data_IF_403129344215
#
_entry.id   IF_403129344215
#
_cell.length_a   1.000
_cell.length_b   1.000
_cell.length_c   1.000
_cell.angle_alpha   90.00
_cell.angle_beta   90.00
_cell.angle_gamma   90.00
#
_symmetry.space_group_name_H-M   'P 1'
#
loop_
_entity.id
_entity.type
_entity.pdbx_description
1 polymer ?
#
# COMPACT_ATOMS: atom_id res chain seq x y z
N UNK A 1 -37.50 79.22 -90.97
CA UNK A 1 -38.58 78.42 -89.54
C UNK A 1 -37.11 78.05 -88.85
N UNK A 2 -36.75 79.33 -88.17
CA UNK A 2 -35.53 79.51 -87.13
C UNK A 2 -36.46 78.85 -85.72
N UNK A 3 -35.14 78.41 -84.82
CA UNK A 3 -34.74 78.84 -83.70
C UNK A 3 -33.68 78.36 -82.82
N UNK A 4 -32.66 78.89 -82.46
CA UNK A 4 -31.69 78.43 -81.38
C UNK A 4 -31.25 79.24 -80.51
N UNK A 5 -31.46 78.61 -79.37
CA UNK A 5 -30.60 78.96 -78.35
C UNK A 5 -30.29 78.40 -76.75
N UNK A 6 -29.06 78.77 -76.09
CA UNK A 6 -28.51 78.66 -74.84
C UNK A 6 -29.38 78.07 -73.63
N UNK A 7 -28.15 77.23 -73.73
CA UNK A 7 -27.79 77.47 -71.95
C UNK A 7 -28.20 77.34 -70.41
N UNK A 8 -27.44 76.49 -69.46
CA UNK A 8 -27.26 76.98 -67.90
C UNK A 8 -28.39 76.43 -67.19
N UNK A 9 -27.96 74.92 -66.36
CA UNK A 9 -28.02 74.96 -64.70
C UNK A 9 -29.88 75.53 -63.89
N UNK A 10 -30.04 74.57 -63.63
CA UNK A 10 -29.87 74.14 -61.83
C UNK A 10 -30.74 73.18 -61.63
N UNK A 11 -30.76 72.32 -59.83
CA UNK A 11 -29.41 72.49 -58.81
C UNK A 11 -29.57 71.69 -57.96
N UNK A 12 -28.85 71.55 -57.03
CA UNK A 12 -29.07 71.13 -56.00
C UNK A 12 -28.86 69.37 -55.48
N UNK A 13 -28.05 69.01 -53.83
CA UNK A 13 -27.88 67.99 -53.30
C UNK A 13 -28.56 68.22 -51.79
N UNK A 14 -28.78 67.29 -51.13
CA UNK A 14 -28.10 66.15 -50.16
C UNK A 14 -27.85 65.17 -50.04
N UNK A 15 -27.06 64.13 -49.40
CA UNK A 15 -25.59 64.03 -49.41
C UNK A 15 -25.71 62.70 -48.48
N UNK A 16 -24.09 62.36 -49.10
CA UNK A 16 -23.46 60.64 -48.93
C UNK A 16 -23.24 60.81 -47.58
N UNK A 17 -23.47 60.28 -46.77
CA UNK A 17 -22.80 60.66 -44.83
C UNK A 17 -21.73 59.30 -45.20
N UNK A 18 -20.42 59.86 -44.88
CA UNK A 18 -18.92 59.15 -44.72
C UNK A 18 -18.55 58.61 -43.34
N UNK A 19 -19.35 57.39 -43.00
CA UNK A 19 -19.29 56.76 -41.55
C UNK A 19 -17.64 56.14 -41.52
N UNK A 20 -16.95 56.29 -40.31
CA UNK A 20 -15.48 56.05 -40.01
C UNK A 20 -15.96 54.30 -39.29
N UNK A 21 -15.08 53.27 -39.34
CA UNK A 21 -16.04 52.14 -38.77
C UNK A 21 -14.99 50.94 -38.82
N UNK A 22 -13.97 50.70 -39.71
CA UNK A 22 -12.57 49.25 -39.66
C UNK A 22 -11.91 49.72 -38.62
N UNK A 23 -10.61 50.54 -38.98
CA UNK A 23 -9.45 50.90 -37.79
C UNK A 23 -9.61 50.63 -36.85
N UNK A 24 -10.59 51.74 -36.18
CA UNK A 24 -11.25 51.33 -34.41
C UNK A 24 -11.28 50.20 -33.95
N UNK A 25 -11.87 49.21 -34.59
CA UNK A 25 -12.39 48.36 -34.17
C UNK A 25 -11.46 47.26 -33.99
N UNK A 26 -10.35 46.77 -35.04
CA UNK A 26 -9.45 46.33 -35.32
C UNK A 26 -8.21 46.11 -33.82
N UNK A 27 -8.05 47.46 -33.45
CA UNK A 27 -6.69 47.88 -32.44
C UNK A 27 -7.37 47.60 -30.90
N UNK A 28 -8.82 47.93 -31.05
CA UNK A 28 -9.58 47.07 -29.83
C UNK A 28 -9.02 45.56 -29.70
N UNK A 29 -9.40 44.82 -30.50
CA UNK A 29 -8.87 43.56 -30.33
C UNK A 29 -7.49 43.00 -30.57
N UNK A 30 -6.55 44.18 -30.72
CA UNK A 30 -5.09 43.74 -30.25
C UNK A 30 -5.11 44.20 -29.23
N UNK A 31 -5.66 45.17 -28.65
CA UNK A 31 -5.46 45.56 -27.55
C UNK A 31 -5.73 44.37 -26.29
N UNK A 32 -7.13 44.10 -26.63
CA UNK A 32 -7.82 42.82 -25.38
C UNK A 32 -6.56 41.60 -25.77
N UNK A 33 -6.03 41.01 -27.04
CA UNK A 33 -5.13 40.17 -26.89
C UNK A 33 -3.74 40.10 -26.47
N UNK A 34 -3.46 41.81 -26.33
CA UNK A 34 -2.55 41.80 -25.32
C UNK A 34 -2.08 41.91 -24.21
N UNK A 35 -3.48 42.48 -23.32
CA UNK A 35 -4.17 42.32 -22.18
C UNK A 35 -3.81 40.64 -21.51
N UNK A 36 -4.76 39.93 -22.12
CA UNK A 36 -4.65 38.14 -22.28
C UNK A 36 -3.60 38.03 -22.39
N UNK A 37 -2.77 38.13 -22.83
CA UNK A 37 -1.22 37.55 -22.94
C UNK A 37 -0.29 37.43 -21.66
N UNK A 38 -0.40 39.28 -21.56
CA UNK A 38 -0.18 39.97 -20.20
C UNK A 38 -0.70 39.03 -18.43
N UNK A 39 -2.07 38.99 -18.99
CA UNK A 39 -2.56 38.16 -17.56
C UNK A 39 -2.02 36.88 -17.58
N UNK A 40 -2.16 36.13 -18.70
CA UNK A 40 -1.16 34.51 -18.90
C UNK A 40 0.00 34.68 -18.06
N UNK A 41 1.47 35.42 -18.99
CA UNK A 41 2.41 35.82 -18.32
C UNK A 41 2.28 35.93 -16.70
N UNK A 42 1.59 36.64 -16.18
CA UNK A 42 1.74 37.60 -14.84
C UNK A 42 0.75 36.06 -13.91
N UNK A 43 0.18 34.91 -14.75
CA UNK A 43 -0.20 33.71 -13.97
C UNK A 43 0.68 32.83 -14.00
N UNK A 44 1.65 32.90 -14.85
CA UNK A 44 2.60 31.92 -15.47
C UNK A 44 3.82 31.95 -14.18
N UNK A 45 4.10 33.67 -14.04
CA UNK A 45 5.40 34.37 -12.92
C UNK A 45 4.65 33.86 -11.99
N UNK A 46 3.58 34.08 -11.48
CA UNK A 46 2.84 33.52 -10.15
C UNK A 46 2.84 32.22 -9.76
N UNK A 47 2.74 31.46 -10.82
CA UNK A 47 2.74 29.73 -11.06
C UNK A 47 4.05 30.02 -10.41
N UNK A 48 5.06 29.53 -10.83
CA UNK A 48 6.91 29.85 -11.08
C UNK A 48 7.44 30.23 -9.24
N UNK A 49 6.59 31.48 -8.87
CA UNK A 49 7.44 31.76 -7.83
C UNK A 49 6.77 30.76 -6.43
N UNK A 50 5.32 30.30 -6.40
CA UNK A 50 4.51 29.61 -5.76
C UNK A 50 4.91 27.97 -5.77
N UNK A 51 5.77 27.92 -6.90
CA UNK A 51 6.27 26.43 -7.38
C UNK A 51 7.58 26.35 -6.09
N UNK A 52 8.31 27.25 -6.14
CA UNK A 52 9.40 27.23 -4.98
C UNK A 52 8.59 26.97 -3.12
N UNK A 53 7.85 27.84 -3.08
CA UNK A 53 7.21 27.66 -1.68
C UNK A 53 6.27 26.05 -1.48
N UNK A 54 5.79 25.61 -2.65
CA UNK A 54 5.42 24.32 -2.76
C UNK A 54 6.27 23.43 -2.43
N UNK A 55 7.59 22.92 -2.14
CA UNK A 55 8.46 22.51 -2.60
C UNK A 55 9.84 22.63 -0.67
N UNK A 56 9.39 21.05 -0.09
CA UNK A 56 9.98 20.96 1.13
C UNK A 56 11.17 20.92 1.58
N UNK A 57 11.99 20.17 0.05
CA UNK A 57 12.64 19.44 0.24
C UNK A 57 14.14 20.23 0.31
N UNK A 58 14.35 21.84 0.82
CA UNK A 58 15.61 22.56 0.91
C UNK A 58 15.34 22.63 2.25
N UNK A 59 15.37 21.89 3.34
CA UNK A 59 14.60 21.42 5.09
C UNK A 59 16.71 20.74 4.88
N UNK A 60 17.25 21.72 5.59
CA UNK A 60 18.80 20.95 5.58
C UNK A 60 18.92 19.62 6.02
N UNK A 61 19.89 19.28 5.24
CA UNK A 61 20.10 17.65 5.72
C UNK A 61 21.17 17.45 6.78
N UNK A 62 20.25 17.63 7.93
CA UNK A 62 20.72 17.20 9.07
C UNK A 62 21.88 15.93 8.65
N UNK A 63 22.77 15.52 8.93
CA UNK A 63 23.53 14.66 8.91
C UNK A 63 23.22 13.27 10.27
N UNK A 64 21.68 12.86 9.67
CA UNK A 64 21.43 11.54 10.60
C UNK A 64 22.11 10.24 10.27
N UNK A 65 22.54 9.72 10.86
CA UNK A 65 23.38 8.27 10.95
C UNK A 65 22.33 7.72 9.67
N UNK A 66 22.88 6.93 8.53
CA UNK A 66 22.37 6.29 7.40
C UNK A 66 22.30 4.83 7.94
N UNK A 67 21.90 4.47 8.74
CA UNK A 67 21.83 3.37 9.52
C UNK A 67 21.02 2.08 8.18
N UNK A 68 21.74 2.11 7.27
CA UNK A 68 20.83 1.66 6.23
C UNK A 68 20.68 -0.16 6.77
N UNK A 69 19.43 -0.40 6.85
CA UNK A 69 18.77 -1.23 6.96
C UNK A 69 18.61 -1.99 5.63
N UNK A 70 19.84 -3.03 5.78
CA UNK A 70 19.16 -4.25 4.89
C UNK A 70 18.25 -5.30 5.45
N UNK A 71 17.71 -5.92 4.04
CA UNK A 71 16.37 -7.32 4.55
C UNK A 71 17.54 -8.13 5.63
N UNK A 72 17.10 -8.04 7.09
CA UNK A 72 17.44 -8.71 7.92
C UNK A 72 16.37 -9.96 8.77
N UNK A 73 16.34 -10.90 9.08
CA UNK A 73 15.99 -11.74 9.56
C UNK A 73 15.01 -11.24 10.37
N UNK A 74 13.44 -11.58 10.45
CA UNK A 74 12.55 -10.99 11.77
C UNK A 74 12.34 -11.65 12.50
N UNK A 75 12.53 -10.80 13.87
CA UNK A 75 12.38 -11.81 15.19
C UNK A 75 10.94 -12.73 15.51
N UNK A 76 11.24 -13.94 15.44
CA UNK A 76 9.60 -15.10 15.74
C UNK A 76 10.66 -15.67 16.94
N UNK A 77 9.98 -15.30 18.08
CA UNK A 77 9.82 -16.09 19.43
C UNK A 77 10.16 -17.45 18.74
N UNK A 78 11.24 -18.51 19.19
CA UNK A 78 11.71 -20.04 18.55
C UNK A 78 10.38 -20.73 19.15
N UNK A 79 9.62 -21.36 17.82
CA UNK A 79 8.79 -22.50 17.88
C UNK A 79 9.56 -23.34 18.90
N UNK A 80 8.83 -23.59 19.77
CA UNK A 80 9.48 -24.80 20.47
C UNK A 80 9.52 -25.83 19.75
N UNK A 81 10.55 -26.39 19.14
CA UNK A 81 11.14 -27.58 18.25
C UNK A 81 9.57 -28.65 19.10
N UNK A 82 9.11 -29.12 18.76
CA UNK A 82 8.70 -30.94 19.14
C UNK A 82 9.29 -31.73 19.19
N UNK A 83 9.63 -31.79 20.54
CA UNK A 83 10.45 -32.55 21.14
C UNK A 83 9.91 -34.28 20.85
N UNK A 84 11.19 -34.56 20.43
CA UNK A 84 10.76 -36.33 19.24
C UNK A 84 10.09 -37.41 20.54
N UNK A 85 8.80 -37.71 20.29
CA UNK A 85 8.01 -38.50 20.66
C UNK A 85 9.12 -39.87 20.95
N UNK A 86 9.09 -40.15 22.22
CA UNK A 86 9.28 -41.60 22.56
C UNK A 86 8.47 -42.73 21.90
N UNK A 87 9.24 -44.12 21.43
CA UNK A 87 8.38 -44.86 20.75
C UNK A 87 7.30 -45.63 21.37
N UNK A 88 5.96 -45.74 21.30
CA UNK A 88 4.77 -46.43 21.75
C UNK A 88 4.70 -47.44 21.40
N UNK A 89 4.27 -48.71 21.77
CA UNK A 89 4.35 -49.79 21.41
C UNK A 89 3.42 -49.99 20.53
N UNK A 90 3.43 -51.07 19.48
CA UNK A 90 2.34 -51.25 18.09
C UNK A 90 0.89 -52.03 19.04
N UNK A 91 -0.13 -51.54 17.83
CA UNK A 91 -1.46 -51.69 18.62
C UNK A 91 -1.88 -52.37 17.13
N UNK A 92 -2.83 -53.74 17.19
CA UNK A 92 -2.90 -54.65 15.71
C UNK A 92 -3.41 -53.72 14.90
N UNK A 93 -3.56 -54.80 13.76
CA UNK A 93 -3.80 -53.67 12.33
C UNK A 93 -5.33 -53.93 12.45
N UNK A 94 -6.34 -53.28 11.70
CA UNK A 94 -7.42 -53.57 10.90
C UNK A 94 -7.17 -53.83 9.46
N UNK A 95 -7.51 -54.67 8.94
CA UNK A 95 -8.07 -54.81 7.36
C UNK A 95 -8.42 -53.66 6.52
N UNK A 96 -8.02 -53.48 5.59
CA UNK A 96 -8.55 -52.00 4.07
C UNK A 96 -9.69 -53.13 3.91
N UNK A 97 -10.93 -52.40 3.90
CA UNK A 97 -11.97 -52.66 2.75
C UNK A 97 -11.80 -52.02 1.33
N UNK A 98 -11.80 -51.90 0.06
CA UNK A 98 -11.37 -51.78 -1.44
C UNK A 98 -12.23 -50.53 -1.88
N UNK A 99 -11.79 -49.76 -2.05
CA UNK A 99 -12.71 -48.52 -2.80
C UNK A 99 -12.00 -48.36 -4.10
N UNK A 100 -12.90 -47.46 -4.92
CA UNK A 100 -12.76 -48.14 -6.56
C UNK A 100 -12.08 -46.75 -6.70
N UNK A 101 -11.22 -46.58 -8.39
CA UNK A 101 -10.26 -45.84 -8.46
C UNK A 101 -10.84 -44.79 -8.76
N UNK A 102 -10.07 -43.57 -8.47
CA UNK A 102 -10.07 -41.76 -9.11
C UNK A 102 -9.44 -41.83 -10.59
N UNK A 103 -10.08 -41.18 -11.58
CA UNK A 103 -9.89 -41.27 -12.32
C UNK A 103 -8.03 -40.34 -12.71
N UNK A 104 -7.71 -40.59 -13.75
CA UNK A 104 -6.59 -39.37 -13.80
C UNK A 104 -6.29 -38.92 -14.87
N UNK A 105 -6.37 -37.50 -14.23
CA UNK A 105 -7.01 -36.95 -15.61
C UNK A 105 -5.39 -35.93 -16.09
N UNK A 106 -5.11 -36.44 -16.91
CA UNK A 106 -3.65 -36.98 -17.82
C UNK A 106 -3.24 -35.61 -18.62
N UNK A 107 -2.49 -34.56 -18.48
CA UNK A 107 -2.71 -33.78 -19.77
C UNK A 107 -2.25 -34.32 -21.13
N UNK A 108 -3.03 -34.20 -22.12
CA UNK A 108 -3.03 -34.23 -23.60
C UNK A 108 -2.31 -33.14 -23.92
N UNK A 109 -0.83 -33.78 -24.38
CA UNK A 109 -0.26 -33.00 -24.98
C UNK A 109 -0.15 -33.01 -26.80
N UNK A 110 -0.87 -32.46 -27.49
CA UNK A 110 -1.34 -32.81 -28.92
C UNK A 110 -0.01 -32.09 -30.03
N UNK A 111 0.29 -33.56 -30.23
CA UNK A 111 1.42 -33.82 -31.43
C UNK A 111 0.81 -34.58 -31.96
N UNK A 112 0.68 -34.60 -33.40
CA UNK A 112 0.11 -35.48 -34.67
C UNK A 112 1.22 -36.35 -35.14
N UNK A 113 1.35 -37.25 -35.07
CA UNK A 113 2.05 -38.40 -35.85
C UNK A 113 2.47 -38.80 -37.32
N UNK A 114 3.62 -39.23 -37.80
CA UNK A 114 3.54 -39.54 -39.14
C UNK A 114 4.35 -40.80 -39.19
N UNK A 115 4.44 -41.85 -39.67
CA UNK A 115 5.31 -43.29 -39.11
C UNK A 115 5.81 -43.57 -40.44
N UNK A 116 7.44 -43.93 -40.45
CA UNK A 116 8.32 -45.18 -40.75
C UNK A 116 9.48 -45.37 -40.34
N UNK A 117 9.85 -46.15 -39.90
CA UNK A 117 11.17 -47.15 -39.88
C UNK A 117 11.51 -48.06 -41.41
N UNK A 118 12.69 -48.18 -41.14
CA UNK A 118 13.83 -48.38 -40.59
C UNK A 118 15.39 -47.86 -41.60
N UNK A 119 16.69 -47.98 -40.82
CA UNK A 119 17.81 -48.38 -41.51
C UNK A 119 18.70 -48.88 -39.91
N UNK A 120 19.28 -49.82 -40.63
CA UNK A 120 20.27 -50.83 -39.45
C UNK A 120 22.19 -50.06 -38.96
N UNK A 121 22.14 -50.35 -37.40
CA UNK A 121 23.21 -50.59 -37.66
C UNK A 121 25.06 -51.80 -38.43
N UNK A 122 25.60 -51.81 -38.77
CA UNK A 122 26.90 -52.34 -37.57
C UNK A 122 27.96 -51.96 -36.57
N UNK A 123 28.42 -52.28 -35.81
CA UNK A 123 29.95 -52.89 -35.20
C UNK A 123 30.90 -51.75 -35.37
N UNK A 124 31.48 -51.64 -34.09
CA UNK A 124 33.01 -51.90 -34.06
C UNK A 124 33.18 -51.72 -32.18
N UNK A 125 32.97 -53.07 -31.29
CA UNK A 125 33.92 -53.34 -31.07
C UNK A 125 35.19 -53.16 -30.08
N UNK A 126 35.00 -53.17 -28.76
CA UNK A 126 35.68 -54.11 -27.49
C UNK A 126 37.08 -53.91 -27.35
N UNK A 127 37.33 -53.53 -26.10
CA UNK A 127 38.66 -54.39 -25.50
C UNK A 127 38.20 -53.51 -23.85
N UNK A 128 38.82 -54.75 -23.20
CA UNK A 128 38.52 -54.79 -21.58
C UNK A 128 39.60 -55.00 -20.62
N UNK A 129 39.93 -55.03 -19.48
CA UNK A 129 40.66 -55.81 -18.36
C UNK A 129 40.62 -55.05 -17.20
N UNK A 130 40.24 -55.14 -16.04
CA UNK A 130 40.55 -55.89 -14.97
C UNK A 130 41.88 -54.59 -13.92
N UNK A 131 42.40 -54.34 -13.16
CA UNK A 131 43.20 -53.60 -12.58
C UNK A 131 44.01 -54.98 -11.20
N UNK A 132 45.29 -54.46 -10.81
CA UNK A 132 45.51 -54.91 -9.44
C UNK A 132 45.39 -53.84 -8.24
N UNK A 133 45.31 -54.67 -6.69
CA UNK A 133 46.10 -53.76 -5.53
C UNK A 133 47.06 -54.85 -4.92
N UNK A 134 47.82 -53.61 -4.09
CA UNK A 134 48.56 -53.81 -3.02
C UNK A 134 49.24 -52.85 -2.33
N UNK A 135 48.85 -52.67 -0.55
CA UNK A 135 49.15 -53.42 0.75
C UNK A 135 50.67 -53.11 0.91
N UNK A 136 51.34 -53.18 1.99
CA UNK A 136 50.42 -53.06 2.83
C UNK A 136 51.40 -52.72 4.33
N UNK A 137 51.43 -52.72 5.70
CA UNK A 137 52.20 -53.17 6.65
C UNK A 137 52.92 -51.32 7.49
N UNK A 138 52.94 -51.25 8.58
CA UNK A 138 53.30 -51.90 9.96
C UNK A 138 53.32 -50.51 11.25
N UNK A 139 53.22 -50.85 12.37
CA UNK A 139 52.31 -51.43 13.35
C UNK A 139 52.83 -51.29 14.49
N UNK A 140 52.06 -51.07 15.80
CA UNK A 140 52.63 -51.59 16.88
C UNK A 140 54.04 -50.98 17.66
N UNK A 141 53.15 -50.19 19.02
CA UNK A 141 53.04 -50.05 20.50
C UNK A 141 54.10 -49.76 21.27
N UNK A 142 53.38 -49.06 22.77
CA UNK A 142 53.80 -49.80 23.76
C UNK A 142 54.84 -48.36 24.93
N UNK A 143 54.33 -47.91 26.32
CA UNK A 143 54.33 -47.50 27.09
C UNK A 143 55.73 -45.91 27.19
N UNK A 144 55.47 -45.17 27.66
CA UNK A 144 55.15 -45.48 29.57
C UNK A 144 54.55 -44.16 29.81
N UNK A 145 53.94 -43.96 30.76
CA UNK A 145 53.24 -42.33 31.48
C UNK A 145 53.96 -41.69 31.88
N UNK A 146 53.63 -39.78 32.05
CA UNK A 146 53.67 -39.37 33.10
C UNK A 146 52.29 -38.19 32.71
N UNK A 147 52.07 -37.61 34.13
CA UNK A 147 50.26 -37.16 33.88
C UNK A 147 50.88 -35.68 34.33
N UNK A 148 49.81 -34.89 34.03
CA UNK A 148 49.65 -33.85 33.95
C UNK A 148 48.06 -33.11 34.29
N UNK A 149 47.56 -32.33 35.01
CA UNK A 149 45.99 -31.62 35.22
C UNK A 149 45.44 -30.40 34.53
N UNK A 150 44.37 -30.51 34.46
CA UNK A 150 43.47 -30.21 33.91
C UNK A 150 43.27 -29.53 32.41
N UNK A 151 42.55 -28.89 32.31
CA UNK A 151 41.17 -28.65 32.34
C UNK A 151 40.03 -29.25 31.46
N UNK A 152 38.92 -29.16 31.85
CA UNK A 152 37.35 -29.39 31.67
C UNK A 152 37.26 -28.28 30.14
N UNK A 153 36.57 -28.94 29.06
CA UNK A 153 36.18 -28.37 27.56
C UNK A 153 35.09 -27.14 28.45
N UNK A 154 35.52 -25.69 28.31
CA UNK A 154 34.51 -24.58 28.46
C UNK A 154 33.07 -24.52 27.59
N UNK A 155 32.05 -24.83 28.00
CA UNK A 155 30.88 -24.43 27.53
C UNK A 155 30.66 -23.70 26.19
N UNK A 156 30.82 -23.92 24.83
CA UNK A 156 30.73 -23.38 24.08
C UNK A 156 29.02 -22.28 24.10
N UNK A 157 29.34 -21.12 24.39
CA UNK A 157 28.48 -20.11 24.49
C UNK A 157 27.82 -20.54 23.24
N UNK A 158 26.22 -20.64 23.73
CA UNK A 158 25.85 -20.97 22.22
C UNK A 158 25.46 -19.51 21.90
N UNK A 159 25.06 -19.44 20.18
CA UNK A 159 25.19 -18.55 19.78
C UNK A 159 23.92 -17.43 20.12
N UNK A 160 24.12 -15.85 20.87
CA UNK A 160 23.39 -15.15 21.67
C UNK A 160 22.24 -15.17 19.96
N UNK A 161 20.88 -15.47 20.27
CA UNK A 161 19.80 -15.21 19.60
C UNK A 161 20.03 -13.76 19.01
N UNK A 162 20.43 -13.39 17.74
CA UNK A 162 20.10 -12.30 17.55
C UNK A 162 18.46 -11.74 17.17
N UNK A 163 18.19 -11.03 18.27
CA UNK A 163 16.95 -10.53 18.51
C UNK A 163 16.40 -9.82 16.91
N UNK A 164 15.82 -10.36 16.25
CA UNK A 164 15.37 -10.07 14.48
C UNK A 164 14.61 -8.60 14.53
N UNK A 165 14.42 -8.37 13.46
CA UNK A 165 13.87 -7.15 13.16
C UNK A 165 12.23 -7.45 13.99
N UNK A 166 11.69 -6.70 14.80
CA UNK A 166 10.47 -6.76 15.27
C UNK A 166 9.30 -7.07 14.55
N UNK A 167 8.12 -7.04 13.64
CA UNK A 167 7.56 -7.56 13.08
C UNK A 167 6.18 -7.71 13.40
N UNK A 168 5.05 -7.38 13.17
CA UNK A 168 3.83 -7.25 13.92
C UNK A 168 2.50 -6.54 12.62
N UNK A 169 2.02 -7.83 11.61
CA UNK A 169 0.97 -7.60 10.87
C UNK A 169 0.23 -6.71 11.46
N UNK A 170 0.11 -5.35 10.33
CA UNK A 170 -1.23 -5.00 10.39
C UNK A 170 -2.78 -5.70 10.28
N UNK A 171 -3.87 -5.12 11.44
CA UNK A 171 -5.04 -5.46 10.81
C UNK A 171 -5.79 -5.98 9.89
N UNK A 172 -6.77 -7.17 9.48
CA UNK A 172 -6.99 -6.88 8.26
C UNK A 172 -8.47 -6.54 7.98
N UNK A 173 -8.40 -5.52 6.79
CA UNK A 173 -9.38 -4.80 6.71
C UNK A 173 -9.50 -4.50 5.48
N UNK A 174 -11.07 -3.60 4.93
CA UNK A 174 -11.35 -2.97 4.01
C UNK A 174 -11.16 -1.44 4.00
N UNK A 175 -10.32 -0.97 3.04
CA UNK A 175 -10.30 -0.01 3.54
C UNK A 175 -10.13 1.09 2.16
N UNK A 176 -11.48 1.96 2.08
CA UNK A 176 -11.72 3.10 1.10
C UNK A 176 -10.66 4.24 0.88
N UNK A 177 -10.39 5.17 0.17
CA UNK A 177 -9.31 5.50 -0.09
C UNK A 177 -10.09 6.91 -1.60
N UNK A 178 -9.86 8.48 -1.17
CA UNK A 178 -10.19 9.06 -2.10
C UNK A 178 -9.04 8.98 -3.04
N UNK A 179 -9.51 9.01 -4.21
CA UNK A 179 -8.75 8.94 -5.27
C UNK A 179 -8.14 10.17 -6.31
N UNK A 180 -6.77 10.21 -6.23
CA UNK A 180 -6.42 11.60 -7.30
C UNK A 180 -5.69 11.26 -8.37
N UNK A 181 -5.89 12.02 -9.53
CA UNK A 181 -4.76 11.73 -10.73
C UNK A 181 -4.33 13.06 -11.17
N UNK A 182 -3.54 13.90 -11.01
CA UNK A 182 -2.66 14.70 -10.83
C UNK A 182 -3.42 16.27 -10.33
N UNK A 183 -3.67 15.47 -8.87
CA UNK A 183 -4.69 16.65 -8.02
C UNK A 183 -6.18 16.29 -7.93
N UNK A 184 -6.79 15.87 -9.72
CA UNK A 184 -7.72 15.80 -9.52
C UNK A 184 -8.47 14.86 -9.01
N UNK A 185 -9.59 14.71 -8.32
CA UNK A 185 -10.54 13.67 -7.69
C UNK A 185 -10.92 12.85 -8.77
N UNK A 186 -10.80 11.59 -8.72
CA UNK A 186 -11.47 10.45 -9.46
C UNK A 186 -12.68 9.87 -8.73
N UNK A 187 -13.25 8.77 -8.99
CA UNK A 187 -14.12 8.16 -7.99
C UNK A 187 -13.62 7.17 -6.93
N UNK A 188 -14.24 6.84 -5.73
CA UNK A 188 -12.88 5.54 -4.83
C UNK A 188 -12.52 4.66 -4.96
N UNK A 189 -11.24 4.76 -4.31
CA UNK A 189 -10.90 3.02 -4.37
C UNK A 189 -10.65 2.40 -3.29
N UNK A 190 -10.50 1.20 -3.56
CA UNK A 190 -10.16 0.26 -2.12
C UNK A 190 -8.87 -0.45 -2.06
N UNK A 191 -8.57 -0.57 -0.80
CA UNK A 191 -7.37 -1.51 -0.64
C UNK A 191 -7.90 -2.45 0.35
N UNK A 192 -8.41 -3.99 -0.21
CA UNK A 192 -8.39 -5.30 0.25
C UNK A 192 -7.53 -5.68 1.09
N UNK A 193 -6.92 -5.91 2.65
CA UNK A 193 -6.03 -6.20 3.17
C UNK A 193 -6.68 -7.73 4.13
N UNK A 194 -5.89 -8.57 3.90
CA UNK A 194 -6.03 -10.18 4.73
C UNK A 194 -4.76 -10.61 5.68
N UNK A 195 -4.58 -11.13 6.00
CA UNK A 195 -3.62 -11.95 6.90
C UNK A 195 -4.08 -12.78 7.94
N UNK A 196 -4.00 -13.95 8.09
CA UNK A 196 -3.96 -14.85 9.44
C UNK A 196 -2.55 -15.46 10.00
N UNK A 197 -1.87 -13.92 9.52
CA UNK A 197 -0.22 -14.50 10.13
C UNK A 197 0.67 -15.59 9.82
N UNK A 198 -0.19 -16.42 8.82
CA UNK A 198 1.04 -17.20 8.32
C UNK A 198 0.86 -17.08 6.94
N UNK A 199 0.17 -16.52 5.97
CA UNK A 199 -0.21 -15.47 4.45
C UNK A 199 -0.93 -14.61 4.88
N UNK A 200 -1.06 -13.68 3.36
CA UNK A 200 -1.84 -12.99 3.52
C UNK A 200 -2.40 -12.42 2.09
N UNK A 201 -3.24 -12.25 1.71
CA UNK A 201 -4.08 -11.40 0.50
C UNK A 201 -4.32 -9.81 0.66
N UNK A 202 -3.79 -9.78 -0.59
CA UNK A 202 -4.49 -7.66 -1.16
C UNK A 202 -4.78 -7.58 -2.06
N UNK A 203 -5.29 -6.92 -2.27
CA UNK A 203 -6.64 -6.27 -3.71
C UNK A 203 -6.52 -4.69 -3.80
N UNK A 204 -5.95 -4.11 -4.44
CA UNK A 204 -5.57 -2.89 -4.71
C UNK A 204 -7.06 -2.30 -5.63
N UNK A 205 -7.62 -1.48 -6.02
CA UNK A 205 -8.92 -1.53 -6.93
C UNK A 205 -8.96 0.11 -7.52
N UNK A 206 -8.30 0.54 -8.32
CA UNK A 206 -8.35 2.44 -8.60
C UNK A 206 -9.09 2.39 -9.61
N UNK A 207 -10.47 2.89 -9.81
CA UNK A 207 -11.15 3.50 -10.80
C UNK A 207 -10.87 4.10 -12.09
N UNK A 208 -10.07 3.73 -13.44
CA UNK A 208 -9.79 5.09 -14.06
C UNK A 208 -10.92 5.17 -15.06
N UNK A 209 -10.85 6.76 -15.17
CA UNK A 209 -11.75 7.23 -16.19
C UNK A 209 -12.20 6.05 -17.81
N UNK A 210 -13.25 6.28 -18.18
CA UNK A 210 -13.23 5.48 -19.39
C UNK A 210 -12.59 3.96 -20.06
N UNK A 211 -11.30 3.73 -18.82
CA UNK A 211 -10.57 2.49 -19.41
C UNK A 211 -11.05 1.07 -18.26
N UNK A 212 -11.88 1.52 -16.74
CA UNK A 212 -12.01 0.93 -16.08
C UNK A 212 -11.13 0.58 -15.24
N UNK A 213 -11.21 -0.20 -13.94
CA UNK A 213 -10.49 0.10 -12.88
C UNK A 213 -9.08 -0.77 -12.94
N UNK A 214 -8.20 -0.15 -12.48
CA UNK A 214 -6.85 -0.66 -12.54
C UNK A 214 -6.60 -1.28 -11.25
N UNK A 215 -6.82 -2.75 -11.32
CA UNK A 215 -6.42 -3.40 -9.84
C UNK A 215 -5.19 -4.15 -10.12
N UNK A 216 -4.66 -4.42 -8.84
CA UNK A 216 -2.78 -4.66 -8.14
C UNK A 216 -3.48 -5.56 -7.67
N UNK A 217 -3.37 -7.03 -7.89
CA UNK A 217 -2.84 -8.00 -6.32
C UNK A 217 -1.88 -8.61 -5.99
N UNK A 218 -1.48 -9.06 -4.74
CA UNK A 218 -0.40 -9.89 -4.38
C UNK A 218 -0.73 -10.47 -2.92
N UNK A 219 -0.45 -12.35 -3.15
CA UNK A 219 -0.64 -12.93 -2.01
C UNK A 219 0.76 -13.89 -2.19
N UNK A 220 0.59 -14.55 -0.71
CA UNK A 220 1.91 -14.84 -0.60
C UNK A 220 1.69 -15.33 1.10
N UNK A 221 3.09 -16.04 1.38
CA UNK A 221 3.46 -16.31 2.98
C UNK A 221 3.92 -15.06 3.59
N UNK A 222 4.06 -15.45 5.06
CA UNK A 222 4.98 -14.82 5.77
C UNK A 222 6.47 -15.75 6.37
N UNK A 223 7.74 -15.29 5.59
CA UNK A 223 8.59 -16.22 6.24
C UNK A 223 10.06 -15.28 7.12
N UNK A 224 11.04 -15.53 7.06
CA UNK A 224 11.51 -15.19 7.82
C UNK A 224 12.29 -14.03 7.91
N UNK A 225 11.38 -13.60 6.85
CA UNK A 225 11.87 -11.87 6.75
C UNK A 225 10.85 -10.97 6.67
N UNK A 226 9.41 -11.08 6.70
CA UNK A 226 8.58 -10.74 6.99
C UNK A 226 7.71 -11.27 5.70
N UNK A 227 6.78 -10.10 5.07
CA UNK A 227 5.55 -10.79 3.63
C UNK A 227 6.79 -11.51 2.97
N UNK A 228 6.10 -12.60 2.93
CA UNK A 228 7.09 -13.06 1.02
C UNK A 228 5.98 -13.68 0.49
N UNK A 229 5.67 -12.55 -0.60
CA UNK A 229 4.66 -12.54 -2.28
C UNK A 229 5.43 -14.54 -2.72
N UNK A 230 4.13 -14.75 -2.98
CA UNK A 230 4.52 -15.71 -4.28
C UNK A 230 3.94 -15.25 -5.20
N UNK A 231 2.79 -14.50 -5.46
CA UNK A 231 2.50 -14.05 -6.98
C UNK A 231 1.90 -12.47 -6.69
N UNK A 232 2.01 -11.68 -7.57
CA UNK A 232 1.81 -10.52 -7.86
C UNK A 232 1.21 -10.07 -9.26
N UNK A 233 0.09 -9.12 -9.16
CA UNK A 233 -0.33 -8.95 -10.45
C UNK A 233 -0.63 -7.33 -10.85
N UNK A 234 -0.90 -7.12 -12.09
CA UNK A 234 -1.31 -5.70 -12.77
C UNK A 234 -2.31 -6.07 -13.51
N UNK A 235 -3.27 -5.55 -13.46
CA UNK A 235 -4.40 -5.51 -14.55
C UNK A 235 -5.55 -4.65 -15.10
N UNK A 236 -4.91 -3.72 -15.97
CA UNK A 236 -5.89 -2.60 -16.37
C UNK A 236 -6.83 -2.32 -17.37
N UNK A 237 -8.08 -2.45 -16.56
CA UNK A 237 -9.67 -2.59 -17.07
C UNK A 237 -9.76 -4.03 -17.35
N UNK A 238 -9.96 -3.84 -18.91
CA UNK A 238 -10.40 -5.39 -19.72
C UNK A 238 -9.21 -6.00 -20.61
N UNK A 239 -8.18 -5.49 -19.93
CA UNK A 239 -6.27 -6.23 -20.79
C UNK A 239 -6.56 -6.95 -19.93
N UNK A 240 -5.38 -7.86 -20.51
CA UNK A 240 -4.63 -9.27 -20.09
C UNK A 240 -3.96 -8.55 -18.63
N UNK A 241 -3.50 -9.59 -18.07
CA UNK A 241 -3.33 -9.72 -16.82
C UNK A 241 -1.92 -9.39 -16.62
N UNK A 242 -0.86 -8.84 -16.60
CA UNK A 242 0.46 -8.76 -16.17
C UNK A 242 0.82 -9.53 -14.39
N UNK A 243 1.67 -10.44 -14.84
CA UNK A 243 1.79 -12.00 -13.23
C UNK A 243 3.05 -11.65 -13.21
N UNK A 244 3.61 -11.49 -12.02
CA UNK A 244 4.88 -11.79 -11.63
C UNK A 244 4.99 -13.24 -10.80
N UNK A 245 5.59 -14.15 -10.82
CA UNK A 245 5.73 -15.49 -9.98
C UNK A 245 7.05 -15.18 -9.15
N UNK A 246 6.99 -15.74 -7.55
CA UNK A 246 7.82 -15.60 -6.99
C UNK A 246 8.52 -17.08 -6.79
N UNK A 247 9.16 -17.71 -7.06
CA UNK A 247 9.98 -19.32 -6.87
C UNK A 247 10.43 -18.98 -5.89
N UNK A 248 10.38 -18.83 -4.69
CA UNK A 248 11.37 -19.71 -3.71
C UNK A 248 12.27 -20.14 -3.30
N UNK A 249 11.84 -21.58 -3.84
CA UNK A 249 12.81 -23.18 -3.81
C UNK A 249 14.06 -22.88 -5.47
N UNK A 250 13.79 -22.35 -6.06
CA UNK A 250 14.31 -22.24 -7.33
C UNK A 250 15.05 -20.89 -6.95
N UNK A 251 15.05 -19.82 -6.18
CA UNK A 251 15.34 -18.59 -6.23
C UNK A 251 15.56 -17.84 -7.52
N UNK A 252 13.84 -17.51 -7.71
CA UNK A 252 14.00 -16.86 -9.08
C UNK A 252 12.46 -16.21 -9.24
N UNK A 253 12.44 -15.43 -9.89
CA UNK A 253 11.02 -14.83 -10.34
C UNK A 253 10.78 -14.87 -11.82
N UNK A 254 9.72 -14.64 -12.23
CA UNK A 254 9.29 -14.85 -13.97
C UNK A 254 8.27 -13.94 -13.99
N UNK A 255 7.79 -14.23 -15.26
CA UNK A 255 6.83 -13.34 -15.92
C UNK A 255 5.83 -13.56 -16.60
N UNK A 256 4.75 -12.75 -16.97
CA UNK A 256 4.53 -12.98 -18.32
C UNK A 256 4.61 -11.95 -19.35
N UNK A 257 4.63 -10.48 -18.81
CA UNK A 257 4.89 -9.67 -19.79
C UNK A 257 5.91 -9.63 -20.92
N UNK A 258 7.16 -10.47 -19.95
CA UNK A 258 8.44 -10.91 -20.77
C UNK A 258 8.72 -12.49 -20.68
N UNK A 259 9.70 -12.78 -21.09
CA UNK A 259 10.41 -14.06 -21.45
C UNK A 259 11.20 -14.45 -20.15
N UNK A 260 11.35 -13.29 -19.49
CA UNK A 260 13.02 -12.68 -18.25
C UNK A 260 12.75 -13.62 -17.09
N UNK A 261 13.69 -13.80 -16.41
CA UNK A 261 13.46 -14.02 -14.70
C UNK A 261 14.79 -13.48 -14.23
N UNK A 262 14.58 -13.25 -13.30
CA UNK A 262 15.44 -12.56 -12.33
C UNK A 262 15.66 -13.70 -11.07
N UNK A 263 16.95 -13.64 -10.22
CA UNK A 263 17.37 -13.97 -9.47
C UNK A 263 16.27 -13.26 -8.08
N UNK A 264 15.92 -14.20 -7.41
CA UNK A 264 14.67 -13.88 -6.09
C UNK A 264 15.44 -13.50 -4.29
N UNK A 265 16.16 -12.43 -3.78
CA UNK A 265 16.83 -12.65 -3.16
C UNK A 265 15.91 -13.24 -1.35
N UNK A 266 16.15 -13.28 -0.73
CA UNK A 266 15.42 -13.45 0.62
C UNK A 266 15.15 -12.26 0.76
N UNK A 267 13.70 -12.14 1.39
CA UNK A 267 12.80 -10.67 1.89
C UNK A 267 12.95 -9.78 0.74
N UNK A 268 12.65 -10.40 -0.62
CA UNK A 268 12.05 -9.62 -1.94
C UNK A 268 10.43 -9.61 -1.51
N UNK A 269 10.06 -8.33 -2.12
CA UNK A 269 8.83 -7.76 -2.05
C UNK A 269 8.18 -7.79 -2.96
N UNK A 270 6.77 -7.06 -4.17
CA UNK A 270 6.12 -6.35 -5.29
C UNK A 270 6.03 -5.33 -4.98
N UNK A 271 5.46 -4.72 -5.49
CA UNK A 271 5.33 -2.71 -5.83
C UNK A 271 4.20 -2.17 -4.34
N UNK A 272 3.21 -3.59 -4.17
CA UNK A 272 2.49 -3.12 -3.28
C UNK A 272 2.40 -3.88 -2.11
N UNK A 273 3.18 -5.07 -1.66
CA UNK A 273 3.43 -5.53 -0.33
C UNK A 273 4.25 -5.19 0.37
N UNK A 274 5.65 -4.03 -0.43
CA UNK A 274 6.32 -3.32 0.51
C UNK A 274 6.34 -2.20 1.19
N UNK A 275 4.61 -2.11 0.81
CA UNK A 275 3.86 -0.95 1.84
C UNK A 275 3.41 -1.53 3.16
N UNK A 276 2.75 -3.21 2.93
CA UNK A 276 2.46 -3.92 3.91
C UNK A 276 3.41 -4.34 5.00
N UNK A 277 4.67 -4.77 4.29
CA UNK A 277 6.00 -5.32 4.86
C UNK A 277 6.45 -4.14 5.72
N UNK A 278 6.33 -2.62 4.89
CA UNK A 278 7.04 -1.48 6.06
C UNK A 278 5.83 -1.24 7.06
N UNK A 279 4.72 -1.40 6.79
CA UNK A 279 3.84 -1.10 7.89
C UNK A 279 4.18 -2.22 9.12
N UNK A 280 4.34 -3.55 8.40
CA UNK A 280 4.43 -4.59 9.36
C UNK A 280 5.38 -4.44 10.74
N UNK A 281 6.60 -3.58 9.66
CA UNK A 281 8.01 -3.44 10.74
C UNK A 281 7.78 -2.33 11.75
N UNK A 282 7.05 -1.66 11.31
CA UNK A 282 6.72 0.15 11.86
C UNK A 282 5.80 -0.03 12.61
N UNK A 283 4.81 -1.19 12.55
CA UNK A 283 4.03 -1.57 13.80
C UNK A 283 4.66 -2.30 14.45
N UNK A 284 5.60 -3.21 14.33
CA UNK A 284 6.75 -3.90 14.78
C UNK A 284 7.90 -3.41 15.75
N UNK A 285 8.08 -2.51 15.45
CA UNK A 285 9.09 -1.16 15.98
C UNK A 285 9.13 0.15 15.89
N UNK A 286 8.14 0.67 16.44
CA UNK A 286 8.12 1.91 15.95
C UNK A 286 9.46 3.45 16.23
N UNK A 287 9.65 2.63 17.41
CA UNK A 287 10.84 3.63 17.70
C UNK A 287 12.69 3.18 17.15
N UNK A 288 12.27 2.35 16.35
CA UNK A 288 13.64 2.08 15.12
C UNK A 288 13.42 3.18 13.77
N UNK A 289 11.88 3.56 13.97
CA UNK A 289 12.01 4.28 12.24
C UNK A 289 11.57 6.02 12.51
N UNK A 290 13.03 6.32 12.97
CA UNK A 290 13.44 7.60 13.24
C UNK A 290 13.18 8.47 11.69
N UNK A 291 13.28 9.86 12.20
CA UNK A 291 13.90 10.69 11.08
C UNK A 291 15.21 10.47 10.46
N UNK A 292 15.39 10.03 9.02
CA UNK A 292 17.10 9.93 8.27
C UNK A 292 16.52 8.03 8.25
N UNK A 293 16.12 7.35 9.12
CA UNK A 293 16.46 5.80 8.81
C UNK A 293 16.07 5.19 7.50
N UNK A 294 17.09 4.59 7.16
CA UNK A 294 16.66 3.98 5.25
C UNK A 294 16.93 2.37 5.31
N UNK A 295 15.57 1.92 4.97
CA UNK A 295 15.37 0.57 4.92
C UNK A 295 15.65 0.54 3.19
N UNK A 296 16.11 -0.57 3.09
CA UNK A 296 16.29 -0.89 1.29
C UNK A 296 15.15 -2.47 1.37
N UNK A 297 14.40 -2.08 0.16
CA UNK A 297 13.94 -3.74 -0.05
C UNK A 297 14.33 -4.15 -1.61
N UNK A 298 14.38 -5.06 -2.18
CA UNK A 298 14.53 -5.84 -3.73
C UNK A 298 12.83 -5.42 -3.79
N UNK A 299 12.23 -4.42 -4.77
CA UNK A 299 10.73 -4.80 -5.09
C UNK A 299 10.83 -4.99 -6.80
N UNK A 300 9.67 -5.93 -6.50
CA UNK A 300 9.45 -6.77 -8.03
C UNK A 300 8.34 -5.72 -9.11
N UNK A 301 8.46 -5.52 -9.66
CA UNK A 301 7.50 -5.13 -10.68
C UNK A 301 7.09 -6.32 -11.81
N UNK A 302 6.16 -6.06 -12.80
CA UNK A 302 5.64 -7.14 -13.32
C UNK A 302 6.57 -7.14 -14.89
N UNK A 303 7.95 -6.81 -15.03
CA UNK A 303 8.63 -7.32 -15.83
C UNK A 303 10.30 -6.88 -15.43
N UNK A 304 10.31 -6.57 -14.09
CA UNK A 304 11.61 -5.89 -13.63
C UNK A 304 12.17 -6.31 -11.96
N UNK A 305 12.80 -6.02 -11.26
CA UNK A 305 13.30 -5.95 -9.96
C UNK A 305 14.46 -4.97 -9.70
N UNK A 306 13.90 -4.39 -8.36
CA UNK A 306 15.31 -3.04 -8.20
C UNK A 306 15.20 -2.99 -6.53
N UNK A 307 16.34 -2.58 -6.02
CA UNK A 307 16.11 -1.94 -4.69
C UNK A 307 15.54 -0.76 -4.89
N UNK A 308 15.01 -0.95 -3.79
CA UNK A 308 14.20 0.87 -3.25
C UNK A 308 14.54 0.65 -1.89
N UNK A 309 15.16 1.79 -1.93
CA UNK A 309 15.87 2.70 -0.34
C UNK A 309 14.39 3.47 -0.08
N UNK A 310 14.10 3.55 1.26
CA UNK A 310 13.08 4.16 1.73
C UNK A 310 13.27 4.57 2.65
N UNK A 311 13.45 6.00 2.79
CA UNK A 311 13.60 7.00 4.05
C UNK A 311 12.46 7.00 4.63
N UNK A 312 12.57 7.06 6.17
CA UNK A 312 11.69 7.99 7.04
C UNK A 312 11.84 9.40 6.97
N UNK A 313 10.77 9.86 6.73
CA UNK A 313 10.77 11.50 7.04
C UNK A 313 10.65 11.96 7.99
N UNK A 314 9.60 11.57 8.68
CA UNK A 314 9.38 11.64 9.92
C UNK A 314 7.24 11.91 10.71
N UNK A 315 7.12 12.07 11.68
CA UNK A 315 5.92 12.69 11.70
C UNK A 315 5.36 13.62 11.60
N UNK A 316 3.93 13.04 10.83
CA UNK A 316 3.31 14.79 10.38
C UNK A 316 1.69 14.26 10.37
N UNK A 317 0.99 15.86 10.48
CA UNK A 317 -0.25 15.34 10.53
C UNK A 317 -1.08 15.50 8.95
N UNK A 318 -1.51 14.80 8.29
CA UNK A 318 -2.11 14.76 6.85
C UNK A 318 -4.02 15.19 7.01
N UNK A 319 -4.52 15.70 6.00
CA UNK A 319 -5.93 16.08 5.86
C UNK A 319 -6.45 14.77 5.54
N UNK A 320 -7.24 13.67 5.92
CA UNK A 320 -8.10 12.75 5.73
C UNK A 320 -10.06 13.53 4.94
N UNK A 321 -11.03 12.63 4.78
CA UNK A 321 -12.16 13.25 4.27
C UNK A 321 -12.88 13.22 5.79
N UNK A 322 -12.32 12.06 6.66
CA UNK A 322 -12.94 12.84 7.81
C UNK A 322 -12.60 14.01 9.08
N UNK A 323 -11.12 14.09 8.58
CA UNK A 323 -10.54 14.89 9.77
C UNK A 323 -9.20 15.02 9.49
N UNK A 324 -8.19 14.95 10.27
CA UNK A 324 -6.59 15.06 10.33
C UNK A 324 -6.49 13.68 10.99
N UNK A 325 -5.26 13.15 10.77
CA UNK A 325 -4.38 12.13 11.07
C UNK A 325 -3.00 12.74 11.45
N UNK A 326 -2.52 11.89 12.71
CA UNK A 326 -1.46 11.37 12.43
C UNK A 326 -0.40 10.59 11.98
N UNK A 327 0.24 10.93 11.22
CA UNK A 327 0.85 9.47 10.51
C UNK A 327 2.85 10.12 10.35
N UNK A 328 3.21 8.64 10.47
CA UNK A 328 5.24 8.87 10.10
C UNK A 328 4.89 8.50 8.27
N UNK A 329 5.09 9.70 7.57
CA UNK A 329 5.68 9.38 6.60
C UNK A 329 6.72 8.72 6.17
N UNK A 330 7.02 8.24 4.45
CA UNK A 330 8.19 7.73 4.26
C UNK A 330 8.24 7.41 3.04
N UNK A 331 9.33 7.55 2.26
CA UNK A 331 9.64 8.55 0.93
C UNK A 331 10.74 7.33 -0.09
N UNK A 332 10.55 6.63 -0.97
CA UNK A 332 11.68 5.95 -1.99
C UNK A 332 12.55 7.13 -2.15
N UNK A 333 13.46 6.91 -2.07
CA UNK A 333 14.21 7.80 -2.47
C UNK A 333 14.71 7.24 -3.96
N UNK A 334 15.43 8.05 -5.02
CA UNK A 334 16.27 8.31 -6.12
C UNK A 334 17.28 7.27 -5.78
N UNK A 335 17.36 6.32 -7.02
CA UNK A 335 18.54 4.88 -6.74
C UNK A 335 20.03 5.15 -7.43
N UNK A 336 19.38 6.34 -8.62
CA UNK A 336 20.59 6.63 -9.39
C UNK A 336 20.48 8.07 -9.85
N UNK A 337 21.11 8.85 -10.51
CA UNK A 337 20.92 10.30 -11.44
C UNK A 337 19.53 9.74 -12.26
N UNK A 338 18.88 10.43 -12.32
CA UNK A 338 17.21 10.35 -13.16
C UNK A 338 16.39 9.84 -12.33
N UNK A 339 16.72 9.00 -11.61
CA UNK A 339 15.52 8.37 -11.08
C UNK A 339 14.59 9.48 -10.91
N UNK A 340 13.72 9.31 -11.53
CA UNK A 340 12.72 10.76 -11.56
C UNK A 340 11.32 9.88 -10.54
N UNK A 341 10.96 8.96 -10.84
CA UNK A 341 9.61 8.13 -9.41
C UNK A 341 9.93 8.44 -8.36
N UNK A 342 9.13 8.75 -7.78
CA UNK A 342 8.80 9.39 -6.51
C UNK A 342 7.61 8.29 -5.84
N UNK A 343 7.59 7.83 -4.92
CA UNK A 343 6.59 6.92 -4.05
C UNK A 343 6.83 7.37 -3.03
N UNK A 344 5.67 8.46 -2.32
CA UNK A 344 5.55 8.68 -0.74
C UNK A 344 4.61 7.86 -0.23
N UNK A 345 4.59 7.75 1.39
CA UNK A 345 3.91 6.40 2.09
C UNK A 345 3.30 6.83 3.42
N UNK A 346 2.37 7.35 3.91
CA UNK A 346 2.26 8.18 5.09
C UNK A 346 0.95 7.14 5.85
N UNK A 347 1.72 6.39 6.73
CA UNK A 347 1.32 4.91 8.07
C UNK A 347 0.54 5.56 9.32
N UNK A 348 -0.80 5.51 9.44
CA UNK A 348 -1.40 6.13 10.66
C UNK A 348 -1.08 5.07 11.80
N UNK A 349 -0.83 5.56 13.34
CA UNK A 349 -1.48 4.50 14.22
C UNK A 349 -1.91 4.07 14.66
N UNK A 350 -3.27 5.38 14.65
CA UNK A 350 -5.05 5.18 14.99
C UNK A 350 -5.27 4.28 14.05
N UNK A 351 -5.03 3.83 12.62
CA UNK A 351 -5.31 3.09 11.76
C UNK A 351 -4.51 1.50 11.80
N UNK A 352 -3.63 0.85 12.79
CA UNK A 352 -2.94 0.07 13.25
C UNK A 352 -1.47 -0.62 12.24
N UNK A 353 -1.54 1.29 11.91
CA UNK A 353 -0.16 1.83 11.23
C UNK A 353 -0.46 1.22 9.73
N UNK A 354 -2.18 1.06 8.92
CA UNK A 354 -2.31 0.85 8.08
C UNK A 354 -2.05 2.58 6.91
N UNK A 355 -1.46 2.28 5.51
CA UNK A 355 -1.54 3.50 4.91
C UNK A 355 -2.81 4.16 4.74
N UNK A 356 -2.55 5.46 5.48
CA UNK A 356 -3.32 6.40 5.54
C UNK A 356 -3.52 7.56 4.18
N UNK A 357 -1.85 7.56 3.26
CA UNK A 357 -2.12 8.34 2.20
C UNK A 357 -0.74 7.48 1.24
N UNK A 358 -0.98 7.27 0.01
CA UNK A 358 -0.15 7.24 -0.82
C UNK A 358 -0.15 7.61 -2.20
N UNK A 359 1.19 8.39 -2.40
CA UNK A 359 1.22 9.49 -3.68
C UNK A 359 2.44 8.85 -4.34
N UNK A 360 2.24 8.76 -6.04
CA UNK A 360 3.36 7.64 -6.70
C UNK A 360 3.27 8.68 -7.71
N UNK A 361 4.64 9.23 -8.01
CA UNK A 361 5.02 10.29 -9.15
C UNK A 361 5.60 9.74 -10.17
N UNK A 362 5.23 8.86 -11.76
CA UNK A 362 5.85 8.81 -12.69
C UNK A 362 7.04 9.54 -13.33
N UNK A 363 7.96 9.09 -13.69
CA UNK A 363 9.26 10.22 -14.49
C UNK A 363 8.48 11.03 -15.71
N UNK A 364 7.34 10.47 -16.10
CA UNK A 364 6.57 11.58 -16.42
C UNK A 364 5.98 12.59 -16.19
N UNK A 365 6.03 12.85 -14.90
CA UNK A 365 5.12 13.85 -13.93
C UNK A 365 3.80 13.42 -13.20
N UNK A 366 3.42 12.77 -13.74
CA UNK A 366 1.92 12.21 -13.81
C UNK A 366 2.17 11.91 -11.99
N UNK A 367 0.68 11.78 -11.46
CA UNK A 367 0.66 11.80 -10.14
C UNK A 367 -0.90 11.10 -10.03
N UNK A 368 -0.79 9.62 -9.23
CA UNK A 368 -1.71 8.97 -8.86
C UNK A 368 -1.43 9.40 -7.12
N UNK A 369 -2.37 9.81 -6.57
CA UNK A 369 -2.62 9.76 -5.17
C UNK A 369 -4.18 8.93 -4.36
N UNK A 370 -3.88 8.32 -3.42
CA UNK A 370 -4.74 8.05 -2.67
C UNK A 370 -5.06 8.63 -1.10
N UNK A 371 -6.04 8.85 -0.71
CA UNK A 371 -5.95 9.13 0.76
C UNK A 371 -6.98 8.64 1.82
N UNK A 372 -6.91 7.88 2.56
CA UNK A 372 -7.92 7.24 2.84
C UNK A 372 -9.34 8.06 3.73
N UNK A 373 -10.17 7.38 3.65
CA UNK A 373 -12.08 8.01 3.47
C UNK A 373 -12.50 7.41 4.44
N UNK A 374 -12.13 6.31 5.43
CA UNK A 374 -12.91 5.43 6.04
C UNK A 374 -13.18 6.55 7.94
N UNK A 375 -14.34 6.08 8.41
CA UNK A 375 -14.32 6.50 9.58
C UNK A 375 -13.38 6.76 10.96
N UNK A 376 -12.83 8.10 11.37
CA UNK A 376 -11.97 7.82 12.68
C UNK A 376 -12.80 7.37 13.88
N UNK A 377 -12.56 5.93 13.88
CA UNK A 377 -12.66 5.84 15.46
C UNK A 377 -11.65 6.02 16.46
N UNK A 378 -12.46 7.35 16.94
CA UNK A 378 -11.42 8.37 17.77
C UNK A 378 -11.12 7.26 19.22
N UNK A 379 -11.94 6.37 19.74
CA UNK A 379 -11.73 5.64 20.30
C UNK A 379 -11.12 3.62 19.66
N UNK A 380 -9.66 3.79 20.56
CA UNK A 380 -8.76 3.03 19.93
C UNK A 380 -8.80 1.44 20.07
N UNK A 381 -10.63 1.07 19.99
CA UNK A 381 -10.41 -0.51 20.10
C UNK A 381 -11.37 -1.12 19.11
N UNK A 382 -10.51 -2.51 19.11
CA UNK A 382 -10.60 -3.24 17.64
C UNK A 382 -11.98 -3.50 17.66
N UNK A 383 -12.44 -4.10 16.48
CA UNK A 383 -13.72 -4.34 16.18
C UNK A 383 -14.15 -5.34 17.12
N UNK A 384 -13.10 -6.65 17.60
CA UNK A 384 -13.96 -7.93 17.87
C UNK A 384 -14.37 -8.45 19.03
N UNK A 385 -14.01 -7.05 20.14
CA UNK A 385 -14.56 -7.70 21.47
C UNK A 385 -15.71 -7.63 21.29
N UNK A 386 -16.96 -7.86 21.05
CA UNK A 386 -18.30 -7.75 21.15
C UNK A 386 -18.56 -9.19 21.25
N UNK A 387 -18.45 -9.94 21.48
CA UNK A 387 -18.11 -11.62 21.95
C UNK A 387 -18.61 -12.41 22.80
N UNK A 388 -18.82 -11.59 24.41
CA UNK A 388 -19.20 -12.52 25.43
C UNK A 388 -19.92 -11.15 26.53
N UNK A 389 -20.98 -11.44 26.23
CA UNK A 389 -22.30 -10.71 27.42
C UNK A 389 -22.42 -11.36 28.77
N UNK A 390 -21.48 -11.75 29.42
CA UNK A 390 -21.31 -12.05 31.03
C UNK A 390 -21.49 -10.95 31.80
N UNK A 391 -22.35 -10.89 32.29
CA UNK A 391 -22.76 -9.71 33.01
C UNK A 391 -22.08 -9.68 34.44
N UNK A 392 -21.39 -9.04 34.98
CA UNK A 392 -20.58 -9.25 36.68
C UNK A 392 -21.43 -8.92 37.78
N UNK A 393 -21.25 -10.26 38.56
CA UNK A 393 -21.88 -9.98 39.67
C UNK A 393 -21.23 -9.30 41.21
N UNK A 394 -22.38 -8.53 41.82
CA UNK A 394 -22.12 -7.33 42.55
C UNK A 394 -21.65 -8.73 44.00
N UNK A 395 -20.63 -8.27 45.05
CA UNK A 395 -20.65 -9.09 45.93
C UNK A 395 -21.38 -9.18 46.77
N UNK A 396 -21.45 -9.49 48.21
CA UNK A 396 -22.84 -9.33 48.94
C UNK A 396 -22.35 -9.07 50.26
N UNK A 397 -22.86 -8.64 51.32
CA UNK A 397 -22.45 -8.41 52.59
C UNK A 397 -23.32 -8.69 53.80
N UNK A 398 -23.21 -9.62 54.89
CA UNK A 398 -24.72 -9.98 55.65
C UNK A 398 -26.00 -8.86 55.83
N UNK A 399 -26.62 -9.24 56.03
CA UNK A 399 -28.01 -8.58 56.78
C UNK A 399 -28.14 -8.79 58.06
N UNK A 400 -28.88 -7.81 58.94
CA UNK A 400 -29.98 -7.54 60.02
C UNK A 400 -31.32 -6.87 59.78
N UNK A 401 -32.05 -7.84 60.64
CA UNK A 401 -33.65 -8.28 60.61
C UNK A 401 -34.09 -6.75 61.39
N UNK A 402 -35.33 -6.09 61.15
CA UNK A 402 -36.43 -5.38 61.46
C UNK A 402 -37.72 -5.23 61.32
N UNK A 403 -38.84 -5.00 62.22
CA UNK A 403 -39.87 -5.80 62.04
C UNK A 403 -41.02 -5.07 61.14
N UNK A 404 -42.20 -5.75 60.64
CA UNK A 404 -43.26 -5.02 60.11
C UNK A 404 -44.65 -4.15 60.93
N UNK A 405 -45.02 -3.37 60.37
CA UNK A 405 -45.86 -2.26 61.36
C UNK A 405 -46.54 -1.59 60.54
N UNK A 406 -47.85 -1.03 60.67
CA UNK A 406 -48.83 -0.60 59.60
C UNK A 406 -49.68 0.74 59.19
N UNK A 407 -49.73 0.60 58.45
CA UNK A 407 -51.48 1.91 58.16
C UNK A 407 -51.46 3.26 57.85
N UNK A 408 -51.99 3.71 56.91
CA UNK A 408 -52.92 4.54 56.26
C UNK A 408 -53.62 5.92 57.77
N UNK A 409 -54.45 6.51 56.97
CA UNK A 409 -54.86 7.11 55.65
C UNK A 409 -54.34 8.51 55.16
N UNK A 410 -55.08 9.30 54.53
CA UNK A 410 -54.75 10.80 54.34
C UNK A 410 -56.18 11.71 54.37
N UNK A 411 -56.60 12.82 54.10
CA UNK A 411 -57.02 13.58 53.04
C UNK A 411 -56.88 15.06 52.63
N UNK A 412 -57.46 15.31 51.48
CA UNK A 412 -58.24 16.54 50.90
C UNK A 412 -57.12 17.88 50.44
N UNK A 413 -58.51 18.14 49.49
CA UNK A 413 -58.62 19.81 48.83
C UNK A 413 -57.49 20.18 47.85
N UNK A 414 -57.29 20.72 46.83
CA UNK A 414 -58.28 21.18 45.65
C UNK A 414 -58.79 22.10 45.48
N UNK A 415 -58.74 22.94 43.99
CA UNK A 415 -59.44 23.99 43.61
C UNK A 415 -58.50 25.48 43.99
N UNK A 416 -58.51 26.39 42.98
CA UNK A 416 -58.44 26.66 41.56
C UNK A 416 -57.89 27.88 41.08
N UNK A 417 -58.03 28.57 39.89
CA UNK A 417 -58.09 28.13 38.69
C UNK A 417 -57.49 28.93 37.43
N UNK A 418 -57.96 28.87 36.24
CA UNK A 418 -57.48 29.67 34.97
C UNK A 418 -57.65 30.77 34.79
N UNK A 419 -58.02 31.55 33.36
CA UNK A 419 -57.40 31.62 31.89
C UNK A 419 -56.03 32.08 31.19
N UNK A 420 -55.76 31.07 29.88
CA UNK A 420 -56.49 31.61 28.78
C UNK A 420 -56.29 32.57 28.05
N UNK A 421 -55.77 33.44 27.04
CA UNK A 421 -55.36 32.75 25.62
C UNK A 421 -54.10 33.70 24.76
N UNK A 422 -53.76 32.77 23.93
CA UNK A 422 -52.70 33.51 22.72
C UNK A 422 -53.78 34.17 21.46
N UNK A 423 -53.43 34.43 20.36
CA UNK A 423 -52.18 34.75 19.43
C UNK A 423 -51.83 36.32 18.91
N UNK A 424 -50.74 36.34 18.24
CA UNK A 424 -50.62 36.81 16.97
C UNK A 424 -49.22 37.82 16.83
N UNK A 425 -48.55 37.99 15.60
CA UNK A 425 -47.48 39.19 14.81
C UNK A 425 -47.54 39.86 13.84
N UNK A 426 -46.94 40.58 12.64
CA UNK A 426 -45.72 40.66 13.32
C UNK A 426 -45.61 42.62 13.20
N UNK A 427 -44.45 42.81 13.55
CA UNK A 427 -43.95 44.15 13.15
C UNK A 427 -42.24 44.78 12.72
N UNK A 428 -41.96 45.89 12.29
CA UNK A 428 -40.80 45.86 11.28
C UNK A 428 -40.02 46.91 11.40
N UNK A 429 -38.91 47.24 10.70
CA UNK A 429 -38.04 47.98 10.58
C UNK A 429 -36.79 47.48 11.38
N UNK A 430 -35.23 48.19 11.27
CA UNK A 430 -34.90 48.62 11.18
C UNK A 430 -33.23 48.86 10.24
N UNK A 431 -32.80 49.51 8.82
CA UNK A 431 -32.07 48.94 8.10
C UNK A 431 -30.30 49.67 8.30
N UNK A 432 -29.54 49.10 7.95
CA UNK A 432 -27.46 49.54 8.22
C UNK A 432 -27.82 50.45 7.06
N UNK A 433 -26.52 51.40 7.68
CA UNK A 433 -26.01 52.19 6.54
C UNK A 433 -25.04 52.45 4.97
N UNK A 434 -24.80 52.75 4.21
CA UNK A 434 -23.98 52.42 3.34
C UNK A 434 -22.98 53.96 3.20
N UNK A 435 -21.64 53.95 3.29
CA UNK A 435 -20.49 54.94 2.89
C UNK A 435 -20.17 54.33 2.02
N UNK A 436 -19.47 55.24 0.44
CA UNK A 436 -18.79 54.80 -0.59
C UNK A 436 -18.02 56.19 -0.85
N UNK A 437 -16.67 56.32 -1.52
CA UNK A 437 -16.64 56.27 -2.81
C UNK A 437 -16.43 55.01 -3.81
#
# INVERSE_FOLDING_TARGET
MDFASANRRHDRLPAFGSGPGRGARAWRWIAVLAAVAVVHWIAAQWFERNRVDLNPANREHVPVQVVLLTPERVERQPARQPAVPAPHPPSPARKPAARPPREQHVMTALQPAKPNEPAATPASEVAASAPPATANANASAHANASGAVASAPAAASAPQASQGVKFSVPPSAELDYDTFYNGVRNAPGTIHWASDGQGYEMVVSVPLPFVGPFVFSSHGGIDAFGLAPAQYSEKRGRRAEDIAIFNRNDKKVGFTRTPASLPLPDGAQDRFSVVMQLASLVRGDPDAYKPGVTRQFFVVDTDSGENWPIETIGDETIRAAQGYLQTRHFKRLPRHDGDQRRVDVWLAPSLGWLPARILQTEPNGTQFELVWRGKLNVDGTSPDDRGNGGAPATPAAPAAPAATGPATPAPADASAVTPEAAPAAPVDSTAPTIIKP
#
